data_IF_276305378061
#
_entry.id   IF_276305378061
#
_cell.length_a   1.000
_cell.length_b   1.000
_cell.length_c   1.000
_cell.angle_alpha   90.00
_cell.angle_beta   90.00
_cell.angle_gamma   90.00
#
_symmetry.space_group_name_H-M   'P 1'
#
loop_
_entity.id
_entity.type
_entity.pdbx_description
1 polymer ?
#
# COMPACT_ATOMS: atom_id res chain seq x y z
N UNK A 1 -21.35 14.61 1.40
CA UNK A 1 -20.21 15.32 0.62
C UNK A 1 -20.64 15.20 -0.48
N UNK A 2 -20.04 16.54 -1.61
CA UNK A 2 -20.53 15.97 -2.78
C UNK A 2 -19.35 14.96 -3.60
N UNK A 3 -19.66 13.94 -4.42
CA UNK A 3 -18.96 12.82 -5.16
C UNK A 3 -17.90 13.49 -5.74
N UNK A 4 -18.12 14.52 -6.00
CA UNK A 4 -16.97 15.13 -6.92
C UNK A 4 -15.87 15.94 -6.30
N UNK A 5 -15.67 16.23 -5.10
CA UNK A 5 -14.99 16.54 -3.98
C UNK A 5 -14.25 15.38 -3.49
N UNK A 6 -15.33 14.25 -2.93
CA UNK A 6 -14.18 13.14 -2.61
C UNK A 6 -13.35 12.46 -3.78
N UNK A 7 -14.07 12.81 -5.39
CA UNK A 7 -13.17 11.87 -6.54
C UNK A 7 -11.99 13.26 -6.40
N UNK A 8 -12.13 13.99 -6.13
CA UNK A 8 -11.45 14.85 -6.27
C UNK A 8 -9.84 15.18 -4.97
N UNK A 9 -10.54 14.28 -4.07
CA UNK A 9 -9.27 13.87 -2.72
C UNK A 9 -8.39 12.98 -3.27
N UNK A 10 -9.53 11.85 -3.67
CA UNK A 10 -8.35 10.36 -3.77
C UNK A 10 -7.92 10.90 -5.01
N UNK A 11 -7.99 11.34 -6.49
CA UNK A 11 -7.51 12.12 -7.19
C UNK A 11 -5.97 12.44 -7.20
N UNK A 12 -5.77 14.10 -5.75
CA UNK A 12 -4.63 14.56 -5.34
C UNK A 12 -3.83 13.24 -4.30
N UNK A 13 -4.16 11.98 -3.75
CA UNK A 13 -3.54 11.04 -3.18
C UNK A 13 -2.94 10.68 -4.76
N UNK A 14 -3.66 10.01 -5.66
CA UNK A 14 -2.96 9.01 -6.25
C UNK A 14 -2.06 10.14 -7.19
N UNK A 15 -2.02 11.52 -7.71
CA UNK A 15 -0.90 12.56 -7.95
C UNK A 15 0.15 12.30 -7.16
N UNK A 16 -0.01 12.56 -5.62
CA UNK A 16 0.77 12.62 -4.71
C UNK A 16 1.52 11.17 -4.62
N UNK A 17 1.47 9.78 -5.10
CA UNK A 17 1.91 8.53 -5.22
C UNK A 17 2.16 8.43 -6.43
N UNK A 18 1.90 9.25 -7.54
CA UNK A 18 2.48 9.04 -8.75
C UNK A 18 4.12 9.92 -8.93
N UNK A 19 3.62 10.90 -8.23
CA UNK A 19 4.74 11.88 -8.00
C UNK A 19 5.96 11.13 -7.32
N UNK A 20 5.84 10.30 -5.55
CA UNK A 20 6.24 10.07 -5.29
C UNK A 20 7.20 8.92 -5.43
N UNK A 21 6.72 7.87 -5.98
CA UNK A 21 6.62 6.50 -6.74
C UNK A 21 7.50 6.57 -7.96
N UNK A 22 7.25 7.46 -8.65
CA UNK A 22 8.30 7.34 -9.93
C UNK A 22 9.03 8.18 -10.28
N UNK A 23 10.07 8.90 -9.29
CA UNK A 23 10.96 9.82 -9.27
C UNK A 23 10.49 11.00 -10.08
N UNK A 24 9.59 11.43 -10.38
CA UNK A 24 9.07 12.90 -11.16
C UNK A 24 9.14 13.72 -10.35
N UNK A 25 8.98 13.45 -8.73
CA UNK A 25 9.52 14.36 -7.75
C UNK A 25 10.81 14.78 -7.22
N UNK A 26 11.34 13.64 -8.05
CA UNK A 26 13.35 14.35 -7.54
C UNK A 26 13.47 15.30 -8.77
N UNK A 27 12.79 14.98 -10.00
CA UNK A 27 12.98 15.47 -11.34
C UNK A 27 12.21 17.00 -10.96
N UNK A 28 11.13 17.53 -10.81
CA UNK A 28 10.65 18.83 -10.52
C UNK A 28 10.30 19.13 -8.78
N UNK A 29 11.34 18.15 -8.11
CA UNK A 29 10.88 18.93 -6.47
C UNK A 29 9.67 19.15 -5.85
N UNK A 30 8.61 18.16 -6.38
CA UNK A 30 7.33 18.33 -6.56
C UNK A 30 6.93 17.68 -5.13
N UNK A 31 7.11 16.71 -4.36
CA UNK A 31 7.73 15.54 -3.45
C UNK A 31 6.95 16.41 -2.26
N UNK A 32 7.80 17.67 -1.81
CA UNK A 32 7.37 18.44 -0.03
C UNK A 32 6.01 18.77 -1.08
N UNK A 33 5.39 19.65 -2.49
CA UNK A 33 4.11 20.55 -2.45
C UNK A 33 3.15 19.46 -2.32
N UNK A 34 3.30 18.47 -3.09
CA UNK A 34 2.27 17.28 -2.96
C UNK A 34 1.80 16.46 -1.78
N UNK A 35 2.97 16.61 -0.98
CA UNK A 35 2.87 16.13 0.48
C UNK A 35 2.00 17.59 1.29
N UNK A 36 2.74 18.70 1.20
CA UNK A 36 1.68 20.22 1.84
C UNK A 36 0.55 20.29 1.07
N UNK A 37 0.62 19.90 0.01
CA UNK A 37 -0.97 19.88 -0.45
C UNK A 37 -2.39 19.44 0.47
N UNK A 38 -1.87 18.50 0.53
CA UNK A 38 -2.66 17.13 0.59
C UNK A 38 -2.65 17.26 1.80
N UNK A 39 -1.90 17.84 2.82
CA UNK A 39 -1.95 18.26 4.24
C UNK A 39 -2.73 19.19 4.16
N UNK A 40 -2.83 20.06 3.15
CA UNK A 40 -3.41 21.60 3.68
C UNK A 40 -5.15 21.37 3.12
N UNK A 41 -5.36 20.94 1.83
CA UNK A 41 -6.47 20.28 1.51
C UNK A 41 -7.42 19.81 3.19
N UNK A 42 -6.61 18.33 3.43
CA UNK A 42 -7.19 17.99 4.73
C UNK A 42 -7.04 18.65 6.01
N UNK A 43 -6.66 19.89 6.53
CA UNK A 43 -6.56 21.01 7.39
C UNK A 43 -7.37 21.31 7.35
N UNK A 44 -8.25 21.72 5.82
CA UNK A 44 -9.35 22.52 5.44
C UNK A 44 -11.13 21.58 5.59
N UNK A 45 -10.81 20.77 4.92
CA UNK A 45 -11.80 19.43 5.47
C UNK A 45 -12.09 19.41 6.77
N UNK A 46 -10.96 19.20 7.61
CA UNK A 46 -11.21 19.01 8.95
C UNK A 46 -12.08 20.57 9.84
N UNK A 47 -11.32 21.38 9.12
CA UNK A 47 -11.81 23.11 9.78
C UNK A 47 -13.40 23.17 9.54
N UNK A 48 -13.77 22.48 8.71
CA UNK A 48 -14.97 23.06 7.86
C UNK A 48 -16.07 21.93 8.53
N UNK A 49 -15.71 20.54 9.01
CA UNK A 49 -16.71 19.47 9.98
C UNK A 49 -16.04 19.78 11.18
N UNK A 50 -17.70 20.34 11.75
CA UNK A 50 -17.64 20.87 13.45
C UNK A 50 -17.45 19.35 13.93
N UNK A 51 -17.47 18.06 13.51
CA UNK A 51 -17.27 17.15 14.42
C UNK A 51 -16.96 16.17 14.00
N UNK A 52 -15.35 15.94 14.98
CA UNK A 52 -14.10 15.05 14.32
C UNK A 52 -14.23 14.14 15.30
N UNK A 53 -14.96 12.91 14.89
CA UNK A 53 -14.85 11.61 15.53
C UNK A 53 -13.41 11.26 15.66
N UNK A 54 -12.66 11.29 16.92
CA UNK A 54 -11.18 10.97 17.39
C UNK A 54 -12.02 9.42 17.47
N UNK A 55 -11.43 8.22 16.82
CA UNK A 55 -10.86 6.80 17.79
C UNK A 55 -9.77 7.07 17.74
N UNK A 56 -10.06 7.20 19.32
CA UNK A 56 -9.04 7.01 20.90
C UNK A 56 -7.64 6.00 20.04
N UNK A 57 -7.95 4.64 20.46
CA UNK A 57 -7.31 3.58 20.14
C UNK A 57 -6.32 3.76 19.23
N UNK A 58 -6.73 3.96 17.99
CA UNK A 58 -6.39 4.06 16.43
C UNK A 58 -5.20 5.57 16.57
N UNK A 59 -5.56 6.88 17.35
CA UNK A 59 -4.99 7.93 17.23
C UNK A 59 -4.05 8.02 18.62
N UNK A 60 -4.25 7.13 19.45
CA UNK A 60 -3.19 7.10 20.38
C UNK A 60 -2.28 6.13 19.54
N UNK A 61 -2.75 5.09 19.21
CA UNK A 61 -1.06 4.27 18.54
C UNK A 61 -0.51 4.79 17.43
N UNK A 62 -1.31 5.63 16.32
CA UNK A 62 -0.41 6.51 15.54
C UNK A 62 0.24 7.21 16.22
N UNK A 63 0.22 8.11 17.25
CA UNK A 63 1.00 8.94 18.07
C UNK A 63 2.07 8.48 18.84
N UNK A 64 1.55 6.87 19.58
CA UNK A 64 2.59 6.28 20.58
C UNK A 64 3.78 5.88 19.06
N UNK A 65 3.36 5.03 17.85
CA UNK A 65 4.25 4.97 16.54
C UNK A 65 5.08 5.87 16.17
N UNK A 66 4.83 7.32 15.67
CA UNK A 66 5.44 8.47 15.82
C UNK A 66 6.09 8.47 16.69
N UNK A 67 5.98 8.71 17.92
CA UNK A 67 6.58 9.21 19.26
C UNK A 67 8.29 7.95 19.33
N UNK A 68 7.83 6.28 18.95
CA UNK A 68 9.04 5.81 18.99
C UNK A 68 9.89 5.76 17.63
N UNK A 69 9.20 6.47 16.28
CA UNK A 69 10.03 6.72 15.16
C UNK A 69 11.01 7.98 15.38
N UNK A 70 10.41 8.97 15.80
CA UNK A 70 11.08 10.30 16.95
C UNK A 70 12.41 9.91 17.87
N UNK A 71 12.06 8.98 18.62
CA UNK A 71 12.70 8.72 19.83
C UNK A 71 14.15 7.84 19.11
N UNK A 72 13.65 6.71 18.70
CA UNK A 72 14.46 5.66 17.72
C UNK A 72 15.60 6.72 16.73
N UNK A 73 15.48 8.43 16.07
CA UNK A 73 15.88 9.20 15.32
C UNK A 73 16.62 9.65 16.34
N UNK A 74 16.61 10.15 17.30
CA UNK A 74 17.01 11.21 18.53
C UNK A 74 18.37 10.02 19.15
N UNK A 75 17.76 9.03 19.33
CA UNK A 75 18.87 7.90 20.25
C UNK A 75 20.25 7.76 19.18
N UNK A 76 19.66 8.41 17.99
CA UNK A 76 21.24 7.78 17.37
C UNK A 76 21.53 8.71 16.20
N UNK A 77 21.07 10.18 17.39
CA UNK A 77 21.99 11.42 16.68
C UNK A 77 21.34 11.80 15.41
N UNK A 78 20.51 11.47 14.80
CA UNK A 78 19.53 11.36 13.35
C UNK A 78 18.87 12.34 13.12
N UNK A 79 18.42 12.77 11.90
CA UNK A 79 17.28 14.18 12.17
C UNK A 79 15.87 13.21 12.27
N UNK A 80 14.82 14.23 12.29
CA UNK A 80 13.48 13.00 12.63
C UNK A 80 12.81 12.02 11.59
N UNK A 81 13.81 11.39 11.42
CA UNK A 81 13.67 9.79 11.03
C UNK A 81 12.23 9.20 11.06
N UNK A 82 11.13 9.23 10.24
CA UNK A 82 10.00 8.88 9.99
C UNK A 82 8.89 9.94 10.41
N UNK A 83 9.37 11.06 10.15
CA UNK A 83 8.16 12.46 9.69
C UNK A 83 7.30 12.12 8.41
N UNK A 84 7.92 11.66 7.66
CA UNK A 84 6.84 11.10 6.36
C UNK A 84 5.89 10.18 6.79
N UNK A 85 6.10 9.76 8.01
CA UNK A 85 4.82 8.70 7.99
C UNK A 85 3.63 9.31 8.71
N UNK A 86 3.99 10.97 9.57
CA UNK A 86 2.81 11.60 9.95
C UNK A 86 1.81 11.80 8.72
N UNK A 87 2.16 12.19 7.39
CA UNK A 87 1.28 12.00 6.05
C UNK A 87 0.20 10.83 6.15
N UNK A 88 1.45 9.80 6.04
CA UNK A 88 0.10 8.58 6.09
C UNK A 88 -0.86 8.36 7.14
N UNK A 89 -0.82 8.88 8.22
CA UNK A 89 -1.42 8.63 9.48
C UNK A 89 -2.71 9.92 9.68
N UNK A 90 -2.52 10.76 8.37
CA UNK A 90 -3.42 11.80 8.57
C UNK A 90 -4.15 11.36 7.37
N UNK A 91 -3.30 11.27 6.84
CA UNK A 91 -4.42 10.56 5.24
C UNK A 91 -5.74 9.02 6.12
N UNK A 92 -5.36 8.34 6.67
CA UNK A 92 -6.04 7.65 6.87
C UNK A 92 -7.28 7.97 8.18
N UNK A 93 -6.72 8.97 9.18
CA UNK A 93 -7.58 9.66 10.08
C UNK A 93 -8.62 11.15 9.07
N UNK A 94 -8.20 11.46 8.27
CA UNK A 94 -9.08 12.51 7.43
C UNK A 94 -9.65 11.56 6.38
N UNK A 95 -9.67 10.55 5.86
CA UNK A 95 -10.62 9.83 4.97
C UNK A 95 -11.93 9.13 6.29
N UNK A 96 -11.16 8.63 7.46
CA UNK A 96 -11.77 8.10 8.16
C UNK A 96 -12.96 9.14 8.66
N UNK A 97 -12.84 10.22 8.65
CA UNK A 97 -14.14 11.50 8.79
C UNK A 97 -14.75 11.18 7.67
N UNK A 98 -14.51 11.42 6.35
CA UNK A 98 -15.79 11.12 5.29
C UNK A 98 -16.22 10.25 4.96
N UNK A 99 -17.70 10.49 4.88
CA UNK A 99 -18.87 9.73 4.31
C UNK A 99 -18.47 8.83 3.17
N UNK A 100 -18.34 7.64 3.41
CA UNK A 100 -17.80 6.69 1.96
C UNK A 100 -18.68 6.37 1.44
N UNK A 101 -19.90 7.07 0.35
CA UNK A 101 -20.68 6.56 0.03
C UNK A 101 -20.59 4.84 -1.43
N UNK A 102 -21.49 4.92 -1.98
CA UNK A 102 -21.25 3.78 -3.28
C UNK A 102 -20.97 4.67 -4.38
N UNK A 103 -21.74 5.67 -4.75
CA UNK A 103 -21.72 6.48 -5.81
C UNK A 103 -20.37 7.19 -5.50
N UNK A 104 -20.04 7.86 -5.03
CA UNK A 104 -18.60 8.61 -4.97
C UNK A 104 -17.79 7.16 -5.03
N UNK A 105 -17.42 5.90 -4.27
CA UNK A 105 -16.38 5.11 -4.42
C UNK A 105 -16.45 4.65 -5.91
N UNK A 106 -17.06 4.48 -6.63
CA UNK A 106 -17.36 3.92 -8.40
C UNK A 106 -17.35 5.04 -8.57
N UNK A 107 -17.17 6.49 -8.63
CA UNK A 107 -16.60 7.68 -9.84
C UNK A 107 -15.20 7.95 -9.31
N UNK A 108 -14.76 7.59 -7.99
CA UNK A 108 -13.34 7.52 -8.14
C UNK A 108 -12.79 6.49 -8.45
N UNK A 109 -13.08 5.29 -8.32
CA UNK A 109 -12.54 3.77 -8.72
C UNK A 109 -12.77 4.18 -10.17
N UNK A 110 -13.70 4.32 -10.87
CA UNK A 110 -13.83 4.58 -12.58
C UNK A 110 -12.53 5.82 -13.05
N UNK A 111 -12.55 6.97 -12.28
CA UNK A 111 -11.51 8.28 -12.55
C UNK A 111 -10.71 7.71 -12.02
N UNK A 112 -9.65 6.78 -11.62
CA UNK A 112 -8.76 6.58 -11.01
C UNK A 112 -8.07 5.50 -12.14
N UNK A 113 -8.69 4.27 -12.20
CA UNK A 113 -8.74 3.85 -12.93
C UNK A 113 -7.92 4.21 -14.57
N UNK A 114 -9.04 5.06 -15.06
CA UNK A 114 -8.48 5.77 -16.16
C UNK A 114 -7.27 6.54 -16.30
N UNK A 115 -6.76 6.95 -14.95
CA UNK A 115 -6.00 8.47 -15.02
C UNK A 115 -4.56 6.66 -14.89
N UNK A 116 -4.79 5.67 -14.19
CA UNK A 116 -3.67 4.46 -14.24
C UNK A 116 -3.57 4.21 -15.56
N UNK A 117 -4.54 3.89 -15.91
CA UNK A 117 -4.39 3.48 -17.64
C UNK A 117 -3.35 4.61 -18.72
N UNK A 118 -4.15 5.81 -18.51
CA UNK A 118 -3.32 6.74 -19.29
C UNK A 118 -1.72 6.79 -18.97
N UNK A 119 -1.65 7.07 -17.87
CA UNK A 119 0.32 6.64 -17.11
C UNK A 119 0.93 5.35 -18.45
N UNK A 120 0.29 4.02 -17.74
CA UNK A 120 1.01 2.96 -18.22
C UNK A 120 1.03 3.16 -19.74
N UNK A 121 -0.06 4.38 -20.62
CA UNK A 121 0.20 4.11 -21.95
C UNK A 121 0.95 4.92 -22.46
N UNK A 122 1.60 5.89 -21.51
CA UNK A 122 2.68 7.07 -21.90
C UNK A 122 3.80 6.51 -22.03
N UNK A 123 3.93 5.37 -20.61
CA UNK A 123 5.30 4.69 -20.25
C UNK A 123 5.35 3.82 -21.74
N UNK A 124 4.48 2.78 -22.27
CA UNK A 124 4.26 1.68 -23.27
C UNK A 124 4.86 2.83 -24.56
N UNK A 125 4.05 3.70 -24.93
CA UNK A 125 4.04 4.38 -26.28
C UNK A 125 4.87 5.44 -25.68
N UNK A 126 5.38 6.70 -25.06
CA UNK A 126 6.16 7.66 -24.95
C UNK A 126 7.34 7.18 -24.73
N UNK A 127 8.16 8.11 -24.95
CA UNK A 127 10.05 8.17 -24.72
C UNK A 127 9.99 7.74 -23.17
N UNK A 128 10.90 6.96 -22.84
CA UNK A 128 11.10 6.45 -21.71
C UNK A 128 11.56 7.46 -21.39
N UNK A 129 10.88 8.53 -20.34
CA UNK A 129 11.09 10.03 -19.48
C UNK A 129 12.17 8.97 -18.38
N UNK A 130 13.45 9.66 -18.61
CA UNK A 130 14.81 9.58 -17.38
C UNK A 130 13.96 9.86 -16.06
N UNK A 131 14.53 8.82 -15.33
CA UNK A 131 13.56 8.78 -14.07
C UNK A 131 12.85 7.90 -13.85
N UNK A 132 12.32 7.40 -14.62
CA UNK A 132 10.74 6.61 -14.48
C UNK A 132 10.83 4.83 -13.69
N UNK A 133 10.54 4.41 -12.94
CA UNK A 133 11.06 3.26 -12.47
C UNK A 133 9.92 2.19 -12.80
N UNK A 134 10.40 1.53 -13.43
CA UNK A 134 9.46 0.49 -14.02
C UNK A 134 8.20 -0.49 -13.49
N UNK A 135 8.76 -0.58 -12.61
CA UNK A 135 8.31 -1.26 -10.93
C UNK A 135 7.61 -0.23 -10.03
N UNK A 136 7.47 1.27 -10.49
CA UNK A 136 6.75 2.17 -9.57
C UNK A 136 5.56 2.27 -10.87
N UNK A 137 6.07 2.30 -11.96
CA UNK A 137 4.69 2.72 -12.71
C UNK A 137 3.73 1.31 -12.79
N UNK A 138 4.14 0.35 -12.77
CA UNK A 138 3.28 -1.07 -12.52
C UNK A 138 2.34 -1.15 -11.35
N UNK A 139 3.42 -0.23 -10.72
CA UNK A 139 2.60 -0.07 -8.63
C UNK A 139 1.78 0.69 -9.19
N UNK A 140 1.47 1.37 -9.87
CA UNK A 140 0.22 2.73 -9.48
C UNK A 140 -0.68 2.34 -10.46
N UNK A 141 -0.34 1.51 -12.06
CA UNK A 141 -1.55 0.75 -12.49
C UNK A 141 -2.21 -0.97 -11.51
N UNK A 142 -1.35 -1.39 -10.88
CA UNK A 142 -2.32 -2.25 -10.25
C UNK A 142 -2.83 -2.05 -9.48
N UNK A 143 -2.67 -0.27 -8.21
CA UNK A 143 -3.20 -0.11 -7.22
C UNK A 143 -4.37 0.59 -7.66
N UNK A 144 -4.42 1.77 -9.01
CA UNK A 144 -5.55 1.90 -9.82
C UNK A 144 -6.56 1.42 -9.88
N UNK A 145 -6.20 -0.11 -10.65
CA UNK A 145 -7.12 -1.60 -10.62
C UNK A 145 -7.87 -1.83 -9.42
N UNK A 146 -6.70 -2.22 -8.22
CA UNK A 146 -7.08 -2.28 -7.33
C UNK A 146 -8.12 -1.61 -6.38
N UNK A 147 -8.58 -0.10 -6.78
CA UNK A 147 -9.34 0.59 -6.23
C UNK A 147 -10.47 0.40 -6.88
N UNK A 148 -10.71 0.53 -8.20
CA UNK A 148 -11.48 0.35 -9.16
C UNK A 148 -12.19 -1.06 -8.92
N UNK A 149 -11.48 -1.88 -8.78
CA UNK A 149 -12.12 -3.57 -8.66
C UNK A 149 -12.99 -2.71 -7.08
N UNK A 150 -12.51 -2.46 -6.12
CA UNK A 150 -13.31 -2.70 -4.93
C UNK A 150 -14.32 -1.44 -5.39
N UNK A 151 -14.32 -0.41 -5.91
CA UNK A 151 -15.20 0.55 -6.37
C UNK A 151 -16.85 -0.97 -6.56
N UNK A 152 -16.62 -1.84 -7.41
CA UNK A 152 -17.67 -2.61 -8.19
C UNK A 152 -17.77 -4.00 -7.35
N UNK A 153 -17.13 -4.00 -6.03
CA UNK A 153 -17.69 -5.06 -5.09
C UNK A 153 -18.82 -5.94 -4.86
N UNK A 154 -19.88 -4.29 -4.85
CA UNK A 154 -21.10 -4.83 -4.13
C UNK A 154 -21.92 -5.32 -5.83
N UNK A 155 -21.54 -4.98 -6.55
CA UNK A 155 -22.26 -5.19 -7.68
C UNK A 155 -21.79 -6.70 -8.19
N UNK A 156 -23.08 -7.53 -8.19
CA UNK A 156 -23.02 -9.28 -8.70
C UNK A 156 -23.11 -9.22 -10.37
N UNK A 157 -23.67 -8.01 -10.81
CA UNK A 157 -24.04 -8.33 -12.13
C UNK A 157 -22.97 -8.74 -13.26
N UNK A 158 -23.79 -9.55 -13.84
CA UNK A 158 -22.76 -9.84 -15.38
C UNK A 158 -22.31 -8.97 -15.64
N UNK A 159 -22.34 -7.61 -16.35
CA UNK A 159 -21.29 -6.55 -16.55
C UNK A 159 -20.61 -5.83 -15.96
N UNK A 160 -21.21 -6.11 -14.67
CA UNK A 160 -20.09 -5.45 -13.40
C UNK A 160 -18.75 -6.18 -13.77
N UNK A 161 -19.02 -7.48 -13.61
CA UNK A 161 -17.77 -8.79 -13.84
C UNK A 161 -17.00 -8.77 -14.61
N UNK A 162 -17.83 -8.57 -15.89
CA UNK A 162 -17.44 -8.77 -17.42
C UNK A 162 -16.57 -7.20 -17.18
N UNK A 163 -17.00 -5.81 -16.71
CA UNK A 163 -15.84 -4.83 -17.09
C UNK A 163 -14.72 -5.13 -16.08
N UNK A 164 -14.63 -5.76 -14.89
CA UNK A 164 -13.94 -5.78 -14.22
C UNK A 164 -12.92 -6.79 -14.61
N UNK A 165 -13.21 -7.85 -15.47
CA UNK A 165 -12.25 -8.58 -16.13
C UNK A 165 -11.67 -7.90 -17.28
N UNK A 166 -12.44 -7.47 -18.10
CA UNK A 166 -11.84 -6.61 -19.44
C UNK A 166 -11.19 -5.62 -18.91
N UNK A 167 -11.55 -4.88 -18.01
CA UNK A 167 -10.09 -3.45 -17.68
C UNK A 167 -8.96 -4.19 -17.12
N UNK A 168 -9.57 -5.35 -16.09
CA UNK A 168 -7.65 -6.18 -15.18
C UNK A 168 -7.38 -6.71 -16.62
N UNK A 169 -7.47 -7.41 -17.94
CA UNK A 169 -7.30 -8.12 -18.76
C UNK A 169 -6.45 -7.18 -19.54
N UNK A 170 -6.87 -5.72 -19.53
CA UNK A 170 -5.94 -4.27 -20.16
C UNK A 170 -4.74 -3.72 -19.48
N UNK A 171 -5.59 -3.55 -18.39
CA UNK A 171 -4.40 -3.37 -17.33
C UNK A 171 -2.70 -4.55 -17.12
N UNK A 172 -3.49 -5.73 -17.09
CA UNK A 172 -2.54 -6.74 -16.81
C UNK A 172 -1.35 -6.56 -18.34
N UNK A 173 -1.95 -6.30 -19.57
CA UNK A 173 -1.17 -6.26 -21.08
C UNK A 173 -0.85 -4.83 -20.76
N UNK A 174 -0.81 -3.37 -20.21
CA UNK A 174 -0.17 -2.60 -20.09
C UNK A 174 0.98 -2.80 -18.97
N UNK A 175 1.17 -3.50 -18.19
CA UNK A 175 2.26 -3.61 -17.26
C UNK A 175 2.95 -4.56 -17.95
N UNK A 176 2.59 -5.80 -18.40
CA UNK A 176 3.25 -6.65 -19.24
C UNK A 176 5.08 -6.24 -19.76
N UNK A 177 4.96 -5.09 -20.18
CA UNK A 177 6.46 -4.49 -20.92
C UNK A 177 7.25 -4.12 -19.48
N UNK A 178 6.72 -4.15 -18.17
CA UNK A 178 7.57 -3.37 -17.25
C UNK A 178 8.30 -4.64 -16.51
N UNK A 179 7.92 -5.87 -17.12
CA UNK A 179 8.42 -7.39 -16.18
C UNK A 179 8.64 -7.07 -14.42
N UNK A 180 7.32 -6.37 -14.49
CA UNK A 180 7.14 -6.15 -12.60
C UNK A 180 6.34 -7.60 -12.76
N UNK A 181 7.11 -8.80 -12.18
CA UNK A 181 6.44 -10.09 -11.92
C UNK A 181 5.51 -9.91 -10.96
N UNK A 182 5.65 -9.22 -9.60
CA UNK A 182 4.93 -9.24 -8.07
C UNK A 182 3.97 -8.42 -8.58
N UNK A 183 3.81 -7.08 -9.31
CA UNK A 183 2.50 -6.48 -10.16
C UNK A 183 1.73 -7.36 -10.90
N UNK A 184 2.34 -8.23 -11.65
CA UNK A 184 1.41 -9.35 -12.09
C UNK A 184 0.67 -10.31 -11.61
N UNK A 185 1.48 -10.65 -10.26
CA UNK A 185 0.86 -11.80 -9.94
C UNK A 185 -0.64 -11.17 -9.21
N UNK A 186 0.09 -10.03 -8.50
CA UNK A 186 -0.68 -9.68 -7.23
C UNK A 186 -2.14 -8.83 -8.18
N UNK A 187 -2.23 -8.65 -9.32
CA UNK A 187 -3.41 -8.35 -10.20
C UNK A 187 -4.00 -9.58 -10.85
N UNK A 188 -3.35 -10.34 -11.08
CA UNK A 188 -4.38 -11.13 -11.64
C UNK A 188 -5.16 -12.26 -10.20
N UNK A 189 -4.22 -12.28 -8.62
CA UNK A 189 -5.10 -12.47 -7.58
C UNK A 189 -6.25 -11.37 -7.70
N UNK A 190 -6.24 -9.84 -7.86
CA UNK A 190 -6.94 -8.97 -7.77
C UNK A 190 -8.53 -9.59 -8.55
N UNK A 191 -7.91 -9.94 -9.72
CA UNK A 191 -9.03 -10.41 -10.62
C UNK A 191 -9.78 -11.31 -10.00
N UNK A 192 -9.24 -12.88 -10.06
CA UNK A 192 -9.83 -13.80 -9.24
C UNK A 192 -10.40 -13.77 -7.98
N UNK A 193 -10.24 -12.70 -6.82
CA UNK A 193 -11.03 -12.50 -6.03
C UNK A 193 -12.28 -11.49 -6.35
N UNK A 194 -12.07 -10.35 -6.66
CA UNK A 194 -12.80 -9.69 -7.73
C UNK A 194 -14.04 -10.35 -8.16
N UNK A 195 -13.81 -11.72 -8.89
CA UNK A 195 -14.76 -12.29 -9.64
C UNK A 195 -15.38 -12.82 -8.96
N UNK A 196 -14.95 -13.65 -7.97
CA UNK A 196 -15.28 -14.91 -7.07
C UNK A 196 -16.46 -14.27 -6.07
N UNK A 197 -16.11 -12.91 -5.36
CA UNK A 197 -16.44 -12.00 -4.71
C UNK A 197 -16.89 -12.28 -3.36
N UNK A 198 -16.28 -13.53 -3.25
CA UNK A 198 -16.69 -14.38 -1.55
C UNK A 198 -15.27 -14.40 -0.87
N UNK A 199 -15.01 -13.23 0.15
CA UNK A 199 -13.62 -13.58 1.08
C UNK A 199 -14.42 -14.48 1.90
N UNK A 200 -13.69 -15.00 2.42
CA UNK A 200 -14.00 -15.87 3.40
C UNK A 200 -13.88 -15.22 5.20
N UNK A 201 -15.16 -14.89 5.17
CA UNK A 201 -15.25 -13.89 6.35
C UNK A 201 -14.70 -14.49 7.39
N UNK A 202 -14.68 -16.08 7.73
CA UNK A 202 -13.62 -16.95 8.84
C UNK A 202 -12.17 -16.26 9.20
N UNK A 203 -11.90 -15.68 7.73
CA UNK A 203 -9.93 -15.67 7.95
C UNK A 203 -10.38 -14.20 8.25
N UNK A 204 -10.84 -12.91 7.75
CA UNK A 204 -10.94 -11.85 7.76
C UNK A 204 -11.22 -11.48 9.49
N UNK A 205 -12.46 -12.33 10.14
CA UNK A 205 -12.42 -12.34 11.38
C UNK A 205 -11.40 -12.80 12.30
N UNK A 206 -10.28 -13.73 11.73
CA UNK A 206 -9.74 -14.01 13.00
C UNK A 206 -8.60 -13.28 12.81
N UNK A 207 -8.31 -13.04 14.16
CA UNK A 207 -7.15 -12.02 14.81
C UNK A 207 -5.63 -12.51 14.28
N UNK A 208 -5.44 -14.20 14.23
CA UNK A 208 -4.60 -14.35 13.85
C UNK A 208 -4.43 -14.53 12.59
N UNK A 209 -5.02 -14.95 11.14
CA UNK A 209 -5.07 -14.71 9.97
C UNK A 209 -4.88 -13.60 9.56
N UNK A 210 -5.73 -12.02 10.25
CA UNK A 210 -5.22 -10.87 9.79
C UNK A 210 -3.76 -10.74 10.02
N UNK A 211 -3.40 -11.29 11.46
CA UNK A 211 -1.80 -10.80 11.85
C UNK A 211 -1.10 -11.54 10.82
N UNK A 212 -1.28 -12.91 10.84
CA UNK A 212 -0.31 -13.73 9.20
C UNK A 212 -0.09 -12.77 8.29
N UNK A 213 -1.23 -12.31 7.69
CA UNK A 213 -1.58 -11.56 6.62
C UNK A 213 -0.52 -10.41 6.75
N UNK A 214 -0.68 -9.88 7.22
CA UNK A 214 -0.14 -8.48 7.80
C UNK A 214 1.54 -8.46 7.55
N UNK A 215 1.80 -9.98 8.35
CA UNK A 215 3.30 -10.15 8.45
C UNK A 215 3.98 -11.02 7.13
N UNK A 216 3.05 -11.06 6.11
CA UNK A 216 3.68 -11.89 4.77
C UNK A 216 4.72 -11.19 4.48
N UNK A 217 4.90 -9.67 4.25
CA UNK A 217 6.59 -9.18 3.43
C UNK A 217 7.49 -9.44 4.48
N UNK A 218 7.63 -9.78 6.05
CA UNK A 218 8.56 -10.46 6.49
C UNK A 218 8.86 -11.93 6.14
N UNK A 219 7.79 -12.91 5.88
CA UNK A 219 7.53 -14.17 6.30
C UNK A 219 8.29 -14.30 4.78
N UNK A 220 7.81 -13.83 3.40
CA UNK A 220 8.52 -13.85 1.81
C UNK A 220 10.04 -13.49 2.20
N UNK A 221 10.18 -12.53 3.05
CA UNK A 221 11.59 -12.23 3.32
C UNK A 221 12.73 -13.45 4.01
N UNK A 222 11.93 -14.14 4.91
CA UNK A 222 12.84 -14.98 5.88
C UNK A 222 12.69 -16.60 5.14
N UNK A 223 12.08 -16.88 4.28
CA UNK A 223 11.65 -18.27 3.34
C UNK A 223 12.38 -17.04 2.30
N UNK A 224 12.65 -16.34 1.77
CA UNK A 224 13.43 -16.39 0.73
C UNK A 224 14.96 -16.56 1.05
N UNK A 225 15.37 -16.46 2.46
CA UNK A 225 17.02 -16.46 3.01
C UNK A 225 17.23 -17.60 3.25
N UNK A 226 16.02 -18.09 3.71
CA UNK A 226 16.03 -19.55 4.00
C UNK A 226 16.05 -20.58 2.62
N UNK A 227 15.42 -20.59 2.21
CA UNK A 227 15.66 -21.16 0.52
C UNK A 227 16.82 -20.77 -0.01
N UNK A 228 17.27 -19.56 0.03
CA UNK A 228 18.60 -18.99 -1.10
C UNK A 228 19.99 -19.62 -0.31
N UNK A 229 20.18 -20.39 1.09
CA UNK A 229 21.17 -20.82 1.86
C UNK A 229 20.99 -22.27 1.70
N UNK A 230 19.60 -22.94 0.69
CA UNK A 230 19.69 -24.25 0.80
C UNK A 230 20.16 -24.69 -0.30
N UNK A 231 20.33 -26.17 -0.80
CA UNK A 231 21.27 -27.11 -1.86
C UNK A 231 20.05 -26.73 -2.96
N UNK A 232 18.82 -26.70 -2.34
CA UNK A 232 17.86 -26.39 -3.53
C UNK A 232 17.90 -25.25 -4.18
N UNK A 233 18.59 -23.82 -4.13
CA UNK A 233 18.45 -22.81 -4.25
C UNK A 233 19.08 -22.60 -5.83
N UNK A 234 20.00 -23.51 -6.47
CA UNK A 234 21.15 -23.56 -7.74
C UNK A 234 20.00 -24.13 -8.48
N UNK A 235 19.12 -25.25 -8.43
CA UNK A 235 18.14 -25.74 -9.33
C UNK A 235 16.56 -24.99 -9.52
N UNK A 236 16.17 -24.19 -8.44
CA UNK A 236 15.34 -22.89 -9.09
C UNK A 236 16.02 -22.18 -10.01
N UNK A 237 16.95 -21.58 -9.35
CA UNK A 237 17.71 -19.99 -9.99
C UNK A 237 17.80 -21.00 -11.70
N UNK A 238 18.10 -21.90 -11.81
CA UNK A 238 18.53 -22.70 -13.25
C UNK A 238 16.53 -22.23 -13.99
N UNK A 239 16.21 -23.32 -13.46
CA UNK A 239 14.44 -23.09 -13.63
C UNK A 239 14.06 -22.44 -14.16
N UNK A 240 14.33 -21.16 -13.06
CA UNK A 240 13.57 -19.23 -13.25
C UNK A 240 14.42 -18.76 -13.95
N UNK A 241 15.46 -19.07 -14.61
CA UNK A 241 16.43 -18.54 -15.73
C UNK A 241 15.50 -19.14 -17.03
N UNK A 242 15.27 -20.65 -17.28
CA UNK A 242 14.89 -20.64 -18.14
C UNK A 242 13.56 -20.32 -18.75
N UNK A 243 12.42 -20.29 -17.69
CA UNK A 243 11.22 -19.88 -17.87
C UNK A 243 10.91 -18.55 -17.94
N UNK A 244 11.69 -17.24 -17.34
CA UNK A 244 11.37 -16.09 -17.01
C UNK A 244 12.16 -15.38 -17.31
N UNK A 245 13.61 -15.72 -17.74
CA UNK A 245 15.01 -15.31 -18.08
C UNK A 245 15.44 -14.56 -17.06
N UNK A 246 15.16 -14.50 -16.03
CA UNK A 246 15.98 -14.31 -14.96
C UNK A 246 16.58 -15.27 -13.57
N UNK A 247 17.07 -15.11 -12.50
CA UNK A 247 17.25 -15.91 -11.29
C UNK A 247 16.12 -15.36 -10.80
N UNK A 248 15.69 -16.47 -9.86
CA UNK A 248 14.55 -16.83 -8.94
C UNK A 248 14.14 -15.61 -7.80
N UNK A 249 15.40 -15.63 -7.55
CA UNK A 249 15.50 -14.49 -6.26
C UNK A 249 15.99 -13.30 -6.83
N UNK A 250 16.61 -12.73 -8.20
CA UNK A 250 17.10 -11.57 -8.60
C UNK A 250 17.74 -10.59 -7.79
N UNK A 251 19.02 -11.43 -6.80
CA UNK A 251 19.71 -10.71 -5.73
C UNK A 251 18.98 -10.36 -4.13
N UNK A 252 17.59 -10.49 -4.52
CA UNK A 252 16.93 -10.23 -3.13
C UNK A 252 17.23 -10.85 -2.16
N UNK A 253 17.72 -12.33 -2.29
CA UNK A 253 18.36 -12.76 -1.34
C UNK A 253 19.75 -12.95 -0.33
N UNK A 254 20.59 -12.33 -0.99
CA UNK A 254 21.78 -10.95 -0.55
C UNK A 254 21.17 -9.67 0.22
N UNK A 255 20.35 -9.10 -0.72
CA UNK A 255 20.06 -7.96 -0.19
C UNK A 255 19.46 -7.97 1.13
N UNK A 256 18.26 -8.94 1.33
CA UNK A 256 17.56 -9.39 2.80
C UNK A 256 18.40 -9.61 3.93
N UNK A 257 19.17 -10.46 3.52
CA UNK A 257 20.28 -11.48 4.44
C UNK A 257 21.20 -10.07 5.12
N UNK A 258 21.75 -8.77 4.08
CA UNK A 258 22.44 -8.10 4.66
C UNK A 258 21.39 -7.20 5.35
N UNK A 259 20.33 -6.75 4.83
CA UNK A 259 18.99 -6.20 6.01
C UNK A 259 18.55 -6.84 7.13
N UNK A 260 18.87 -8.17 7.24
CA UNK A 260 18.39 -8.99 8.29
C UNK A 260 19.89 -8.87 9.59
N UNK A 261 21.28 -8.75 9.06
CA UNK A 261 22.17 -8.27 9.67
C UNK A 261 22.29 -7.03 10.09
N UNK A 262 21.76 -5.98 9.32
CA UNK A 262 21.93 -4.53 9.67
C UNK A 262 20.73 -4.38 11.05
N UNK A 263 19.78 -4.93 11.09
CA UNK A 263 18.44 -5.30 12.45
C UNK A 263 19.30 -5.34 13.34
N UNK A 264 20.10 -6.73 13.17
CA UNK A 264 20.66 -7.25 14.72
C UNK A 264 21.19 -6.56 15.05
N UNK A 265 22.11 -5.36 14.42
CA UNK A 265 23.22 -4.37 15.27
C UNK A 265 22.78 -3.35 15.97
N UNK A 266 21.25 -3.22 15.73
CA UNK A 266 20.33 -2.60 16.37
C UNK A 266 18.76 -3.25 16.80
N UNK A 267 18.68 -4.43 17.25
CA UNK A 267 17.62 -5.33 16.96
C UNK A 267 16.07 -4.37 17.95
N UNK A 268 16.31 -3.27 19.15
CA UNK A 268 15.38 -3.22 19.45
C UNK A 268 14.33 -1.39 18.93
N UNK A 269 15.20 -0.67 18.09
CA UNK A 269 14.93 1.02 17.95
C UNK A 269 16.12 0.91 16.21
N UNK A 270 16.00 0.18 16.03
CA UNK A 270 16.91 0.34 14.26
C UNK A 270 17.67 1.41 14.19
N UNK A 271 18.07 1.72 12.87
CA UNK A 271 19.35 2.69 12.69
C UNK A 271 18.71 4.16 12.81
N UNK A 272 17.39 4.36 13.48
CA UNK A 272 16.62 5.71 13.86
C UNK A 272 16.22 6.29 12.54
N UNK A 273 16.65 5.74 11.22
CA UNK A 273 16.42 6.60 9.95
C UNK A 273 16.06 5.66 9.34
N UNK A 274 15.43 6.27 7.72
CA UNK A 274 14.51 5.14 7.07
C UNK A 274 16.08 5.06 5.85
N UNK A 275 16.52 3.97 6.22
CA UNK A 275 18.12 3.59 5.44
C UNK A 275 17.98 4.50 3.83
N UNK A 276 19.11 4.29 3.15
CA UNK A 276 19.08 4.97 1.66
C UNK A 276 18.96 3.94 1.17
N UNK A 277 19.24 2.73 2.03
CA UNK A 277 19.27 0.76 1.24
C UNK A 277 18.19 0.56 1.07
N UNK A 278 17.86 1.05 -0.90
CA UNK A 278 16.06 0.03 -0.94
C UNK A 278 16.16 -1.33 -0.75
N UNK A 279 15.86 -1.99 -0.12
CA UNK A 279 15.49 -3.28 0.61
C UNK A 279 14.71 -4.02 0.11
N UNK A 280 13.79 -3.17 -0.77
CA UNK A 280 12.46 -4.13 -1.92
C UNK A 280 11.74 -5.02 -1.19
N UNK A 281 11.49 -4.45 0.33
CA UNK A 281 10.88 -4.97 1.43
C UNK A 281 10.73 -4.20 2.63
N UNK A 282 9.23 -4.06 2.74
CA UNK A 282 8.78 -3.57 3.51
C UNK A 282 9.02 -3.73 5.17
N UNK A 283 8.65 -4.91 5.11
CA UNK A 283 8.86 -5.21 6.78
C UNK A 283 10.76 -5.38 7.19
N UNK A 284 11.83 -5.32 6.35
CA UNK A 284 12.90 -5.48 6.40
C UNK A 284 13.77 -3.80 6.11
N UNK A 285 12.35 -3.02 5.82
CA UNK A 285 13.10 -1.54 5.59
C UNK A 285 12.46 -1.13 7.10
N UNK A 286 11.29 -1.68 7.93
CA UNK A 286 10.53 -1.28 8.77
C UNK A 286 11.74 -1.61 9.82
N UNK A 287 12.50 -2.90 10.34
CA UNK A 287 13.37 -3.40 10.94
C UNK A 287 14.18 -3.05 11.28
N UNK A 288 14.94 -2.78 9.88
CA UNK A 288 16.12 -1.79 10.05
C UNK A 288 16.59 -0.85 10.35
N UNK A 289 15.24 0.30 10.01
CA UNK A 289 15.21 1.78 10.38
C UNK A 289 14.60 1.67 12.06
N UNK A 290 14.00 1.20 12.31
CA UNK A 290 12.89 1.63 13.92
C UNK A 290 13.18 -0.30 14.48
N UNK A 291 13.50 -0.89 14.53
CA UNK A 291 13.58 -1.74 15.09
C UNK A 291 12.09 -3.06 15.24
N UNK A 292 12.85 -3.48 16.17
CA UNK A 292 11.03 -4.42 16.55
C UNK A 292 10.40 -3.62 17.35
N UNK A 293 10.63 -2.83 17.97
CA UNK A 293 9.68 -1.80 18.77
C UNK A 293 9.13 -1.09 17.36
N UNK A 294 9.38 -0.32 16.79
CA UNK A 294 8.64 0.45 16.10
C UNK A 294 7.65 -0.37 14.77
N UNK A 295 8.24 -1.49 14.61
CA UNK A 295 8.04 -2.54 13.48
C UNK A 295 6.63 -3.02 14.12
N UNK A 296 6.37 -3.35 15.65
CA UNK A 296 5.47 -3.62 16.37
C UNK A 296 4.54 -2.52 16.58
N UNK A 297 4.59 -1.65 16.49
CA UNK A 297 3.85 -0.59 16.69
C UNK A 297 3.20 -0.13 15.14
N UNK A 298 4.08 -0.24 14.52
CA UNK A 298 3.81 0.51 12.83
C UNK A 298 2.62 -1.07 12.44
N UNK A 299 2.73 -2.30 12.94
CA UNK A 299 1.95 -3.48 12.37
C UNK A 299 0.67 -3.32 13.19
N UNK A 300 0.42 -2.62 14.75
CA UNK A 300 -0.64 -2.13 15.44
C UNK A 300 -1.21 -1.40 14.74
N UNK A 301 -0.92 0.01 14.03
CA UNK A 301 -1.56 0.98 13.66
C UNK A 301 -2.07 0.22 12.22
N UNK A 302 -1.59 -0.44 11.28
CA UNK A 302 -2.34 -1.34 10.57
C UNK A 302 -3.10 -2.02 10.84
N UNK A 303 -3.07 -3.19 11.95
CA UNK A 303 -4.09 -3.70 12.55
C UNK A 303 -5.16 -3.64 12.70
N UNK A 304 -5.44 -2.28 13.70
CA UNK A 304 -6.15 -1.21 14.25
C UNK A 304 -7.76 -1.28 13.47
N UNK A 305 -7.37 -0.87 12.05
CA UNK A 305 -8.42 -0.36 11.06
C UNK A 305 -9.22 -1.86 10.58
N UNK A 306 -7.92 -2.82 10.01
CA UNK A 306 -8.76 -4.09 9.58
C UNK A 306 -9.62 -4.82 10.99
N UNK A 307 -9.22 -5.07 12.11
CA UNK A 307 -10.06 -5.38 13.22
C UNK A 307 -11.70 -4.86 13.46
N UNK A 308 -11.27 -3.66 13.26
CA UNK A 308 -12.64 -2.77 13.40
C UNK A 308 -13.62 -3.21 12.21
N UNK A 309 -12.74 -3.19 10.50
CA UNK A 309 -13.36 -3.71 9.92
C UNK A 309 -13.86 -5.16 9.63
N UNK A 310 -13.37 -6.18 10.64
CA UNK A 310 -14.09 -7.28 10.19
C UNK A 310 -15.41 -7.66 11.17
N UNK A 311 -15.86 -6.35 11.89
CA UNK A 311 -17.57 -6.55 12.57
C UNK A 311 -18.51 -6.14 11.50
N UNK A 312 -17.82 -5.62 9.98
CA UNK A 312 -18.76 -4.84 9.50
C UNK A 312 -18.74 -5.73 7.46
N UNK A 313 -18.33 -7.05 7.88
CA UNK A 313 -17.69 -8.40 6.54
C UNK A 313 -18.80 -7.57 5.56
N UNK A 314 -20.22 -7.64 6.08
CA UNK A 314 -21.51 -7.86 5.43
C UNK A 314 -21.40 -6.41 4.74
N UNK A 315 -20.65 -5.37 4.75
CA UNK A 315 -20.78 -4.49 3.47
C UNK A 315 -19.60 -4.76 2.57
N UNK A 316 -19.70 -4.60 1.29
CA UNK A 316 -19.37 -4.88 0.28
C UNK A 316 -17.55 -4.00 0.36
N UNK A 317 -18.20 -2.87 0.51
CA UNK A 317 -16.85 -1.62 0.45
C UNK A 317 -15.75 -2.11 1.52
N UNK A 318 -16.38 -2.28 2.96
CA UNK A 318 -15.31 -2.35 4.53
C UNK A 318 -14.93 -3.71 3.65
N UNK A 319 -15.46 -4.95 3.13
CA UNK A 319 -14.50 -6.18 2.83
C UNK A 319 -13.70 -5.99 1.61
N UNK A 320 -14.19 -5.02 0.21
CA UNK A 320 -13.38 -4.76 -0.43
C UNK A 320 -12.28 -4.08 -0.08
N UNK A 321 -12.39 -3.17 0.89
CA UNK A 321 -10.82 -2.06 1.36
C UNK A 321 -10.40 -3.12 2.10
N UNK A 322 -10.92 -4.04 2.83
CA UNK A 322 -9.78 -4.72 3.47
C UNK A 322 -8.79 -5.57 2.56
N UNK A 323 -9.15 -6.09 1.42
CA UNK A 323 -8.84 -7.06 0.64
C UNK A 323 -7.86 -6.40 -0.04
N UNK A 324 -8.14 -5.03 -0.41
CA UNK A 324 -6.87 -4.06 -1.18
C UNK A 324 -5.65 -3.86 -0.33
N UNK A 325 -5.93 -3.47 0.87
CA UNK A 325 -4.58 -2.96 1.41
C UNK A 325 -4.04 -4.45 1.96
N UNK A 326 -4.94 -5.37 2.09
CA UNK A 326 -3.90 -6.79 2.34
C UNK A 326 -3.21 -7.43 0.78
N UNK A 327 -3.92 -7.22 -0.13
CA UNK A 327 -2.92 -7.20 -1.19
C UNK A 327 -2.33 -5.77 -1.57
N UNK A 328 -2.39 -5.11 -1.50
CA UNK A 328 -1.38 -4.10 -2.01
C UNK A 328 -0.15 -4.44 -0.41
N UNK A 329 -0.08 -5.04 0.43
CA UNK A 329 0.87 -5.29 1.72
C UNK A 329 1.51 -6.50 1.05
N UNK A 330 0.37 -7.55 0.70
CA UNK A 330 1.40 -8.82 0.19
C UNK A 330 2.52 -8.25 -0.97
N UNK A 331 1.61 -7.14 -1.92
CA UNK A 331 2.64 -6.66 -3.05
C UNK A 331 4.18 -6.43 -2.59
N UNK A 332 4.13 -5.82 -1.74
CA UNK A 332 5.13 -4.99 -0.44
C UNK A 332 6.26 -5.47 -0.45
N UNK A 333 6.09 -7.24 -0.16
CA UNK A 333 7.43 -8.32 0.03
C UNK A 333 8.41 -7.91 -1.13
N UNK A 334 7.98 -7.43 -1.89
CA UNK A 334 8.93 -7.29 -2.89
C UNK A 334 9.25 -5.80 -3.22
N UNK A 335 8.57 -4.62 -2.59
CA UNK A 335 9.19 -3.43 -3.36
C UNK A 335 8.70 -2.14 -1.91
N UNK A 336 9.05 -1.37 -2.29
CA UNK A 336 9.22 -0.40 -1.17
C UNK A 336 8.14 0.87 -1.28
N UNK A 337 6.76 0.53 -1.40
CA UNK A 337 6.08 1.62 -1.43
C UNK A 337 5.55 2.25 -0.48
N UNK A 338 5.43 1.35 0.75
CA UNK A 338 4.52 1.32 2.02
C UNK A 338 5.49 1.94 3.02
N UNK A 339 7.06 1.37 2.68
CA UNK A 339 8.17 1.98 4.09
C UNK A 339 9.53 2.28 3.20
N UNK A 340 9.01 3.90 3.15
CA UNK A 340 10.12 4.21 2.10
C UNK A 340 10.26 5.82 2.87
N UNK A 341 11.50 6.52 2.21
CA UNK A 341 11.64 8.31 2.72
C UNK A 341 10.47 8.93 1.79
N UNK A 342 9.66 8.53 0.54
CA UNK A 342 8.65 8.75 0.03
C UNK A 342 7.70 7.74 0.11
N UNK A 343 6.70 7.44 1.11
CA UNK A 343 5.89 6.41 1.35
C UNK A 343 4.87 6.67 0.31
N UNK A 344 4.39 5.49 -0.78
CA UNK A 344 3.08 5.94 -1.49
C UNK A 344 2.07 5.20 -0.47
N UNK A 345 1.53 6.73 -0.78
CA UNK A 345 -0.23 6.89 -0.05
C UNK A 345 -1.09 6.17 -0.27
N UNK A 346 -1.29 5.60 -1.57
CA UNK A 346 -2.23 4.62 -2.47
C UNK A 346 -2.81 3.78 -1.62
N UNK A 347 -1.34 3.17 -0.54
CA UNK A 347 -1.62 1.80 0.07
C UNK A 347 -1.88 2.30 1.17
N UNK A 348 -2.32 3.13 1.89
CA UNK A 348 -2.67 3.57 3.33
C UNK A 348 -4.17 4.28 2.90
N UNK A 349 -4.79 4.51 1.45
CA UNK A 349 -6.02 5.12 1.64
C UNK A 349 -7.01 3.89 1.70
N UNK A 350 -7.31 3.05 1.49
CA UNK A 350 -7.62 1.79 2.02
C UNK A 350 -8.46 1.84 3.24
N UNK A 351 -7.50 1.79 3.89
CA UNK A 351 -7.70 2.35 5.97
C UNK A 351 -8.72 3.01 5.84
N UNK A 352 -7.96 4.02 5.62
CA UNK A 352 -8.87 5.69 5.37
C UNK A 352 -10.38 5.32 5.29
N UNK A 353 -10.69 5.03 3.67
CA UNK A 353 -11.67 4.43 3.23
C UNK A 353 -12.78 3.34 4.16
N UNK A 354 -12.14 2.46 4.71
CA UNK A 354 -12.66 1.63 5.71
C UNK A 354 -13.14 2.23 6.58
N UNK A 355 -12.47 2.89 7.36
CA UNK A 355 -13.01 3.71 8.85
C UNK A 355 -14.04 4.88 8.20
N UNK A 356 -13.74 5.30 7.19
CA UNK A 356 -15.33 6.07 6.99
C UNK A 356 -16.03 5.68 6.19
N UNK A 357 -16.01 4.24 5.47
CA UNK A 357 -17.17 3.42 5.36
C UNK A 357 -18.17 3.61 6.60
N UNK A 358 -17.30 2.80 7.73
CA UNK A 358 -17.85 1.85 9.17
C UNK A 358 -19.01 3.24 9.72
N UNK A 359 -17.75 4.46 9.66
CA UNK A 359 -18.58 5.79 10.34
C UNK A 359 -20.02 5.64 9.61
N UNK A 360 -19.40 6.08 8.44
CA UNK A 360 -21.10 5.94 7.59
C UNK A 360 -22.23 5.00 8.03
N UNK A 361 -21.77 3.84 7.89
CA UNK A 361 -22.66 2.81 8.32
C UNK A 361 -23.13 2.82 9.95
N UNK A 362 -22.39 3.30 10.89
CA UNK A 362 -22.69 4.06 12.11
C UNK A 362 -23.98 5.07 12.07
N UNK A 363 -24.34 5.59 11.58
CA UNK A 363 -24.55 6.99 11.45
C UNK A 363 -25.97 6.70 10.52
N UNK A 364 -26.53 5.94 9.74
CA UNK A 364 -27.72 5.07 9.43
C UNK A 364 -28.29 4.37 10.44
#
# INVERSE_FOLDING_TARGET
MNSVIFTAEIVLVWLSSLFNGTGLGHVYHTNSITNAALVGLSAIFLLRHRRVSVQKDTFYTFCATMCIFVFSGLLHKKELGGAEYLCCFLLIYVFSQIDVRERAMRLSGITILVLGIIILLIYDYGTQLSGWNENSIAMIGLFSYILFAVSFYDQQSRWSKFLVLLSGAGVLWLIAPTDSRSCMIALVVTILLALTAKPCPRVLQSRGWTMFLLIIPLLVALITVVLSLSSIAPKMDIWSRRVFGKPIFNGRDRLWLAGFRSFLHHPFFGSGRINANNWHNTAIACLTSFGMVGYTFWLKCLYLPLKRGSLYLSDPIVTGCITAFLLMNAQQSFELGMFSSNPNLLIYLPLGLLLGRIRYLKER
#
